data_IF_734176499628
#
_entry.id   IF_734176499628
#
_cell.length_a   1.000
_cell.length_b   1.000
_cell.length_c   1.000
_cell.angle_alpha   90.00
_cell.angle_beta   90.00
_cell.angle_gamma   90.00
#
_symmetry.space_group_name_H-M   'P 1'
#
loop_
_entity.id
_entity.type
_entity.pdbx_description
1 polymer ?
#
# COMPACT_ATOMS: atom_id res chain seq x y z
N UNK A 1 -18.36 19.60 -22.64
CA UNK A 1 -18.40 20.54 -23.33
C UNK A 1 -16.70 20.75 -23.58
N UNK A 2 -15.95 21.09 -22.18
CA UNK A 2 -14.39 21.37 -22.66
C UNK A 2 -13.22 20.59 -23.04
N UNK A 3 -13.32 18.94 -22.62
CA UNK A 3 -12.74 18.64 -23.47
C UNK A 3 -13.04 18.31 -24.58
N UNK A 4 -13.84 18.45 -25.19
CA UNK A 4 -14.07 18.31 -26.61
C UNK A 4 -13.71 19.39 -27.38
N UNK A 5 -13.51 20.93 -26.65
CA UNK A 5 -12.84 21.69 -27.13
C UNK A 5 -11.35 21.94 -27.09
N UNK A 6 -10.51 20.65 -26.01
CA UNK A 6 -9.28 20.62 -25.65
C UNK A 6 -9.27 19.96 -26.78
N UNK A 7 -9.06 18.78 -27.04
CA UNK A 7 -9.24 17.50 -28.18
C UNK A 7 -9.41 18.57 -29.51
N UNK A 8 -10.00 19.94 -30.12
CA UNK A 8 -10.69 20.29 -31.21
C UNK A 8 -9.09 21.09 -31.28
N UNK A 9 -8.45 21.56 -30.39
CA UNK A 9 -7.44 22.53 -30.05
C UNK A 9 -5.98 21.61 -30.07
N UNK A 10 -6.20 20.49 -30.72
CA UNK A 10 -4.68 19.52 -31.07
C UNK A 10 -4.43 18.74 -29.54
N UNK A 11 -4.86 18.78 -28.27
CA UNK A 11 -4.05 18.37 -26.96
C UNK A 11 -4.94 17.38 -27.18
N UNK A 12 -4.13 16.27 -26.25
CA UNK A 12 -4.20 14.65 -26.20
C UNK A 12 -5.40 14.58 -25.13
N UNK A 13 -6.39 14.00 -25.02
CA UNK A 13 -7.87 13.80 -24.35
C UNK A 13 -8.12 12.18 -24.39
N UNK A 14 -8.49 11.86 -23.27
CA UNK A 14 -8.70 10.85 -23.28
C UNK A 14 -10.20 10.55 -23.43
N UNK A 15 -10.32 9.31 -24.70
CA UNK A 15 -11.12 9.30 -25.13
C UNK A 15 -12.66 8.26 -24.68
N UNK A 16 -12.20 7.69 -23.48
CA UNK A 16 -13.31 7.53 -22.09
C UNK A 16 -14.04 8.60 -21.88
N UNK A 17 -14.00 9.45 -21.73
CA UNK A 17 -14.67 10.47 -21.46
C UNK A 17 -15.98 10.57 -22.21
N UNK A 18 -17.12 10.60 -20.90
CA UNK A 18 -18.14 10.56 -21.07
C UNK A 18 -19.14 11.45 -20.09
N UNK A 19 -19.77 11.95 -20.88
CA UNK A 19 -21.49 12.98 -20.04
C UNK A 19 -22.50 11.63 -19.93
N UNK A 20 -22.79 11.79 -18.93
CA UNK A 20 -24.19 10.91 -18.47
C UNK A 20 -25.26 12.23 -17.72
N UNK A 21 -26.76 11.63 -17.88
CA UNK A 21 -27.44 13.02 -17.54
C UNK A 21 -28.13 12.16 -16.04
N UNK A 22 -27.75 10.96 -15.74
CA UNK A 22 -27.98 10.42 -14.37
C UNK A 22 -26.51 9.98 -13.86
N UNK A 23 -26.53 9.79 -12.49
CA UNK A 23 -25.82 9.53 -11.56
C UNK A 23 -25.34 7.91 -11.98
N UNK A 24 -26.62 7.36 -11.68
CA UNK A 24 -27.29 5.36 -11.91
C UNK A 24 -26.18 5.66 -13.26
N UNK A 25 -26.39 5.87 -13.98
CA UNK A 25 -25.88 6.02 -15.85
C UNK A 25 -24.03 5.89 -15.34
N UNK A 26 -23.46 7.01 -14.89
CA UNK A 26 -22.31 7.07 -14.60
C UNK A 26 -21.93 6.39 -13.80
N UNK A 27 -21.96 5.57 -12.88
CA UNK A 27 -22.04 4.52 -11.90
C UNK A 27 -21.74 3.55 -12.85
N UNK A 28 -22.80 2.83 -13.61
CA UNK A 28 -22.67 1.69 -13.98
C UNK A 28 -21.89 1.77 -15.33
N UNK A 29 -21.29 2.72 -15.89
CA UNK A 29 -20.14 2.90 -16.92
C UNK A 29 -18.87 2.70 -16.15
N UNK A 30 -18.20 3.56 -15.18
CA UNK A 30 -17.69 3.49 -14.48
C UNK A 30 -17.33 1.87 -13.61
N UNK A 31 -18.06 0.99 -13.26
CA UNK A 31 -18.05 -0.50 -13.00
C UNK A 31 -17.83 -1.35 -14.00
N UNK A 32 -18.03 -0.92 -15.64
CA UNK A 32 -17.86 -1.67 -16.77
C UNK A 32 -16.21 -1.04 -16.93
N UNK A 33 -15.90 -0.19 -16.76
CA UNK A 33 -14.54 0.31 -16.95
C UNK A 33 -13.78 -0.18 -16.26
N UNK A 34 -14.19 -0.29 -15.13
CA UNK A 34 -13.05 -1.29 -13.96
C UNK A 34 -12.90 -2.21 -14.24
N UNK A 35 -14.17 -2.75 -15.02
CA UNK A 35 -13.78 -4.14 -15.38
C UNK A 35 -13.24 -4.59 -16.10
N UNK A 36 -13.15 -3.64 -17.37
CA UNK A 36 -12.27 -3.44 -18.44
C UNK A 36 -10.59 -3.23 -17.55
N UNK A 37 -10.43 -2.87 -16.78
CA UNK A 37 -8.94 -2.21 -16.50
C UNK A 37 -8.50 -3.11 -16.96
N UNK A 38 -7.93 -4.21 -16.84
CA UNK A 38 -6.80 -5.13 -17.61
C UNK A 38 -6.69 -4.93 -19.06
N UNK A 39 -7.47 -4.38 -19.37
CA UNK A 39 -7.49 -3.97 -21.11
C UNK A 39 -7.59 -2.80 -21.36
N UNK A 40 -7.04 -1.75 -20.60
CA UNK A 40 -6.52 -0.55 -20.84
C UNK A 40 -5.08 -0.63 -21.23
N UNK A 41 -4.30 0.42 -21.91
CA UNK A 41 -2.75 1.14 -22.84
C UNK A 41 -2.36 1.59 -21.03
N UNK A 42 -2.61 2.18 -20.13
CA UNK A 42 -2.29 2.78 -19.10
C UNK A 42 -2.62 2.00 -17.90
N UNK A 43 -2.27 2.64 -16.38
CA UNK A 43 -2.45 2.23 -15.62
C UNK A 43 -3.68 3.51 -14.85
N UNK A 44 -4.56 2.74 -14.36
CA UNK A 44 -5.41 3.69 -13.55
C UNK A 44 -6.14 3.10 -12.06
N UNK A 45 -6.22 3.96 -11.26
CA UNK A 45 -6.70 3.66 -10.17
C UNK A 45 -8.08 3.67 -9.59
N UNK A 46 -8.60 4.58 -10.49
CA UNK A 46 -10.00 5.03 -10.31
C UNK A 46 -10.72 6.05 -11.86
N UNK A 47 -12.10 6.61 -11.51
CA UNK A 47 -12.33 7.16 -12.54
C UNK A 47 -13.02 8.73 -11.38
N UNK A 48 -13.12 9.93 -12.10
CA UNK A 48 -13.08 11.33 -10.96
C UNK A 48 -14.47 11.64 -11.74
N UNK A 49 -16.09 11.27 -11.09
CA UNK A 49 -17.19 11.86 -11.34
C UNK A 49 -16.83 13.59 -11.34
N UNK A 50 -17.48 14.26 -11.84
CA UNK A 50 -17.44 15.80 -12.36
C UNK A 50 -18.92 16.31 -12.38
N UNK A 51 -19.38 17.28 -11.75
CA UNK A 51 -20.35 18.21 -11.79
C UNK A 51 -19.95 18.76 -13.38
N UNK A 52 -20.83 18.76 -14.79
CA UNK A 52 -20.76 19.49 -15.71
C UNK A 52 -20.50 20.85 -15.65
N UNK A 53 -21.85 20.91 -15.10
CA UNK A 53 -21.94 22.44 -15.25
C UNK A 53 -21.38 23.43 -14.23
N UNK A 54 -20.52 24.39 -15.04
CA UNK A 54 -19.55 25.03 -14.03
C UNK A 54 -20.08 26.65 -13.86
N UNK A 55 -21.41 26.50 -13.27
CA UNK A 55 -22.17 27.91 -12.79
C UNK A 55 -22.18 26.90 -11.43
N UNK A 56 -22.82 25.69 -11.62
CA UNK A 56 -22.48 25.12 -10.20
C UNK A 56 -21.20 24.69 -9.70
N UNK A 57 -20.54 24.52 -10.62
CA UNK A 57 -18.75 24.37 -10.26
C UNK A 57 -18.34 25.38 -8.65
N UNK A 58 -18.96 27.19 -10.01
CA UNK A 58 -18.38 27.89 -9.04
C UNK A 58 -19.25 28.40 -7.35
N UNK A 59 -20.41 27.78 -7.63
CA UNK A 59 -20.88 27.85 -6.39
C UNK A 59 -21.20 26.85 -5.45
N UNK A 60 -20.16 25.80 -5.97
CA UNK A 60 -19.93 24.65 -4.95
C UNK A 60 -18.39 25.04 -4.16
N UNK A 61 -17.56 25.69 -4.61
CA UNK A 61 -16.01 26.24 -4.61
C UNK A 61 -15.78 24.64 -4.05
N UNK A 62 -14.78 24.77 -3.17
CA UNK A 62 -13.83 24.20 -2.74
C UNK A 62 -13.21 23.91 -0.96
N UNK A 63 -13.02 23.28 -0.83
CA UNK A 63 -12.34 23.02 1.10
C UNK A 63 -11.06 22.60 1.24
N UNK A 64 -9.67 23.98 1.28
CA UNK A 64 -8.68 23.60 1.12
C UNK A 64 -8.18 23.40 -0.39
N UNK A 65 -7.58 22.12 -0.66
CA UNK A 65 -7.14 22.08 -1.68
C UNK A 65 -8.25 21.15 -2.92
N UNK A 66 -9.09 20.94 -2.36
CA UNK A 66 -10.56 19.73 -2.42
C UNK A 66 -11.54 19.98 -3.15
N UNK A 67 -11.81 20.44 -4.15
CA UNK A 67 -12.94 20.73 -5.19
C UNK A 67 -14.63 19.55 -4.72
N UNK A 68 -15.29 20.60 -4.52
CA UNK A 68 -16.49 19.91 -3.96
C UNK A 68 -17.57 19.32 -4.86
N UNK A 69 -17.23 19.62 -5.80
CA UNK A 69 -17.51 19.51 -7.02
C UNK A 69 -17.36 18.42 -8.43
N UNK A 70 -16.65 17.54 -7.55
CA UNK A 70 -16.03 16.30 -8.05
C UNK A 70 -15.17 15.04 -7.05
N UNK A 71 -15.35 13.97 -7.25
CA UNK A 71 -14.78 13.22 -6.11
C UNK A 71 -14.07 11.71 -7.21
N UNK A 72 -13.29 11.51 -6.43
CA UNK A 72 -12.44 10.52 -7.28
C UNK A 72 -13.09 9.16 -6.63
N UNK A 73 -13.81 8.21 -7.32
CA UNK A 73 -14.54 6.56 -7.21
C UNK A 73 -12.80 5.79 -7.62
N UNK A 74 -12.27 5.36 -6.40
CA UNK A 74 -10.95 4.75 -6.81
C UNK A 74 -11.29 3.31 -6.58
N UNK A 75 -10.87 2.53 -7.19
CA UNK A 75 -11.23 0.96 -7.75
C UNK A 75 -10.37 0.58 -6.37
N UNK A 76 -11.47 -1.25 -6.60
CA UNK A 76 -10.64 -1.74 -5.13
C UNK A 76 -9.03 -2.33 -5.48
N UNK A 77 -8.18 -2.15 -4.50
CA UNK A 77 -7.38 -3.02 -4.38
C UNK A 77 -6.99 -4.01 -5.29
N UNK A 78 -6.02 -4.24 -5.92
CA UNK A 78 -5.95 -5.71 -6.59
C UNK A 78 -5.58 -6.68 -5.36
N UNK A 79 -5.82 -7.37 -4.64
CA UNK A 79 -5.71 -8.66 -3.82
C UNK A 79 -5.09 -9.68 -4.05
N UNK A 80 -3.80 -10.52 -4.16
CA UNK A 80 -3.20 -11.39 -3.94
C UNK A 80 -3.09 -12.12 -2.84
N UNK A 81 -3.29 -13.36 -3.19
CA UNK A 81 -3.23 -14.44 -2.01
C UNK A 81 -1.87 -15.15 -2.54
N UNK A 82 -0.95 -15.22 -1.59
CA UNK A 82 0.38 -15.86 -1.32
C UNK A 82 0.51 -17.03 0.35
N UNK A 83 1.46 -17.59 -0.05
CA UNK A 83 2.15 -18.40 1.17
C UNK A 83 3.11 -17.24 2.02
N UNK A 84 2.40 -17.58 3.18
CA UNK A 84 3.52 -16.72 4.74
C UNK A 84 4.91 -17.52 4.76
N UNK A 85 5.77 -17.70 3.93
CA UNK A 85 7.30 -18.55 4.51
C UNK A 85 7.38 -18.39 5.80
N UNK A 86 7.77 -17.53 6.43
CA UNK A 86 7.91 -17.04 7.31
C UNK A 86 8.02 -15.07 8.11
N UNK A 87 8.02 -15.05 8.95
CA UNK A 87 8.92 -13.59 9.64
C UNK A 87 10.17 -13.06 9.67
N UNK A 88 10.68 -12.08 8.92
CA UNK A 88 11.89 -11.50 9.20
C UNK A 88 11.57 -10.21 10.35
N UNK A 89 12.78 -10.16 11.28
CA UNK A 89 12.67 -8.94 12.14
C UNK A 89 13.94 -7.98 11.64
N UNK A 90 13.25 -6.47 11.23
CA UNK A 90 14.08 -5.97 11.17
C UNK A 90 14.50 -4.69 12.22
N UNK A 91 15.23 -4.60 12.78
CA UNK A 91 15.81 -3.42 13.54
C UNK A 91 16.07 -1.86 12.90
N UNK A 92 15.03 -0.77 13.30
CA UNK A 92 15.64 0.60 12.90
C UNK A 92 16.43 1.01 13.64
N UNK A 93 16.42 2.41 13.37
CA UNK A 93 17.77 3.03 14.07
C UNK A 93 17.60 3.51 15.24
N UNK A 94 16.29 3.54 15.64
CA UNK A 94 15.86 3.85 16.80
C UNK A 94 15.65 2.51 17.53
N UNK A 95 15.65 1.53 17.49
CA UNK A 95 15.62 0.29 18.18
C UNK A 95 14.52 -0.60 17.57
N UNK A 96 13.80 -0.02 16.70
CA UNK A 96 12.13 -0.05 16.89
C UNK A 96 12.52 -1.85 15.80
N UNK A 97 11.64 -2.76 16.51
CA UNK A 97 11.83 -3.60 15.98
C UNK A 97 10.46 -4.13 15.43
N UNK A 98 10.59 -4.33 13.87
CA UNK A 98 9.75 -4.01 13.11
C UNK A 98 9.13 -5.76 12.24
N UNK A 99 8.32 -6.43 12.37
CA UNK A 99 7.96 -7.97 11.72
C UNK A 99 7.99 -7.39 10.09
N UNK A 100 8.32 -8.08 9.23
CA UNK A 100 7.85 -8.19 8.16
C UNK A 100 7.56 -9.65 7.80
N UNK A 101 6.60 -10.00 6.48
CA UNK A 101 5.92 -11.05 5.95
C UNK A 101 7.56 -11.49 5.34
N UNK A 102 7.97 -12.34 5.06
CA UNK A 102 8.37 -13.55 3.96
C UNK A 102 7.55 -13.77 3.37
N UNK A 103 7.09 -13.82 1.92
CA UNK A 103 6.06 -14.35 1.26
C UNK A 103 6.47 -15.13 0.09
N UNK A 104 5.96 -15.96 -0.58
CA UNK A 104 6.38 -17.09 -1.55
C UNK A 104 6.37 -15.93 -2.92
N UNK A 105 7.31 -15.64 -3.47
CA UNK A 105 7.15 -15.07 -4.83
C UNK A 105 5.53 -14.88 -5.72
N UNK A 106 4.98 -13.65 -5.72
CA UNK A 106 3.79 -13.61 -6.46
C UNK A 106 3.49 -12.03 -7.12
N UNK A 107 3.23 -11.71 -8.29
CA UNK A 107 2.86 -10.80 -9.43
C UNK A 107 1.55 -10.59 -8.37
N UNK A 108 2.18 -8.83 -8.38
CA UNK A 108 1.11 -7.75 -7.87
C UNK A 108 1.19 -6.58 -8.81
N UNK A 109 0.53 -6.65 -9.36
CA UNK A 109 0.08 -5.28 -10.16
C UNK A 109 1.13 -5.10 -11.37
N UNK A 110 2.00 -6.06 -11.92
CA UNK A 110 2.92 -6.34 -12.54
C UNK A 110 4.79 -5.67 -11.93
N UNK A 111 4.59 -6.48 -10.43
CA UNK A 111 6.10 -6.64 -10.12
C UNK A 111 5.31 -7.53 -9.37
N UNK A 112 6.75 -8.19 -8.84
CA UNK A 112 6.83 -9.16 -8.21
C UNK A 112 7.04 -9.05 -6.54
N UNK A 113 6.66 -9.14 -5.68
CA UNK A 113 6.69 -9.09 -4.45
C UNK A 113 7.06 -10.55 -3.57
N UNK A 114 8.06 -10.30 -2.76
CA UNK A 114 8.51 -11.45 -1.76
C UNK A 114 8.40 -11.19 -0.13
N UNK A 115 8.47 -9.70 -0.17
CA UNK A 115 8.14 -9.03 1.10
C UNK A 115 7.36 -8.14 1.47
N UNK A 116 6.16 -8.35 2.74
CA UNK A 116 5.17 -6.75 3.23
C UNK A 116 5.27 -7.15 3.91
N UNK A 117 4.97 -6.20 4.46
CA UNK A 117 4.82 -5.15 6.24
C UNK A 117 3.81 -6.12 7.33
N UNK A 118 3.98 -6.30 8.26
CA UNK A 118 2.91 -6.96 9.78
C UNK A 118 2.65 -5.42 10.42
N UNK A 119 3.51 -4.38 9.70
CA UNK A 119 3.32 -3.37 10.76
C UNK A 119 3.95 -3.30 12.18
N UNK A 120 3.65 -3.95 13.10
CA UNK A 120 4.03 -4.64 14.53
C UNK A 120 3.35 -5.75 15.23
N UNK A 121 4.13 -6.00 16.55
CA UNK A 121 3.80 -7.27 17.01
C UNK A 121 1.81 -7.67 17.45
N UNK A 122 1.69 -6.60 17.56
CA UNK A 122 0.07 -6.46 18.22
C UNK A 122 -0.76 -6.43 16.91
N UNK A 123 -0.50 -5.99 15.73
CA UNK A 123 -1.14 -6.42 14.23
C UNK A 123 -0.82 -8.36 14.12
N UNK A 124 0.33 -8.52 14.48
CA UNK A 124 1.11 -10.38 14.04
C UNK A 124 -0.13 -10.75 14.72
N UNK A 125 -0.26 -10.47 16.41
CA UNK A 125 -1.15 -11.27 17.49
C UNK A 125 -2.57 -11.22 17.13
N UNK A 126 -2.92 -10.22 16.40
CA UNK A 126 -4.30 -9.94 16.40
C UNK A 126 -4.81 -10.32 14.77
N UNK A 127 -3.79 -10.61 13.73
CA UNK A 127 -3.64 -11.75 12.56
C UNK A 127 -4.56 -13.20 12.55
N UNK A 128 -3.37 -13.71 13.86
CA UNK A 128 -2.91 -14.62 14.62
C UNK A 128 -2.43 -15.23 13.47
N UNK A 129 -0.83 -14.77 12.69
CA UNK A 129 -0.40 -15.84 11.92
C UNK A 129 0.78 -17.25 12.23
N UNK A 130 0.71 -17.48 11.29
CA UNK A 130 1.32 -18.50 11.75
C UNK A 130 2.08 -19.06 10.14
N UNK A 131 3.26 -19.55 10.27
CA UNK A 131 4.36 -19.91 9.24
C UNK A 131 3.76 -20.72 7.95
N UNK A 132 3.57 -20.64 6.62
CA UNK A 132 2.47 -21.16 6.01
C UNK A 132 1.26 -20.71 5.79
N UNK A 133 0.66 -20.33 6.12
CA UNK A 133 -0.72 -19.62 5.99
C UNK A 133 -0.81 -19.08 4.72
N UNK A 134 -1.96 -18.99 4.09
CA UNK A 134 -2.03 -17.83 2.99
C UNK A 134 -2.70 -16.58 3.52
N UNK A 135 -1.98 -15.64 3.32
CA UNK A 135 -2.49 -14.30 3.14
C UNK A 135 -2.53 -13.68 1.81
N UNK A 136 -3.77 -12.66 2.57
CA UNK A 136 -3.76 -11.38 1.23
C UNK A 136 -3.09 -10.24 1.88
N UNK A 137 -2.80 -9.73 0.51
CA UNK A 137 -2.11 -8.58 0.24
C UNK A 137 -2.65 -7.65 -0.79
N UNK A 138 -2.48 -6.55 -0.48
CA UNK A 138 -3.54 -5.32 -1.37
C UNK A 138 -2.70 -4.69 -2.33
N UNK A 139 -2.36 -4.40 -3.28
CA UNK A 139 -1.86 -3.26 -3.95
C UNK A 139 -1.87 -1.92 -3.40
N UNK A 140 -1.47 -1.47 -2.34
CA UNK A 140 -1.22 -0.28 -1.84
C UNK A 140 -0.91 0.80 -2.64
N UNK A 141 -0.95 0.62 -3.99
CA UNK A 141 -1.00 1.62 -5.10
C UNK A 141 1.10 2.05 -5.15
N UNK A 142 1.89 2.53 -5.24
CA UNK A 142 3.81 2.39 -5.33
C UNK A 142 3.65 2.10 -3.76
N UNK A 143 3.28 1.86 -2.96
CA UNK A 143 3.41 2.50 -1.77
C UNK A 143 3.74 0.77 -1.00
N UNK A 144 4.77 0.79 -0.04
CA UNK A 144 5.23 -1.02 0.63
C UNK A 144 3.72 -1.70 0.75
N UNK A 145 4.04 -3.14 0.48
CA UNK A 145 2.71 -4.09 0.24
C UNK A 145 2.56 -4.33 1.42
N UNK A 146 1.63 -4.70 2.41
CA UNK A 146 1.12 -5.13 3.81
C UNK A 146 0.07 -6.29 3.71
N UNK A 147 0.69 -7.15 5.13
CA UNK A 147 -0.65 -8.24 4.78
C UNK A 147 -1.92 -7.64 5.91
N UNK A 148 -2.79 -7.90 5.33
CA UNK A 148 -4.41 -7.06 5.71
C UNK A 148 -5.13 -8.47 6.23
N UNK A 149 -4.95 -9.66 5.66
CA UNK A 149 -5.58 -10.80 6.40
C UNK A 149 -5.32 -12.21 5.88
N UNK A 150 -5.77 -12.97 7.18
CA UNK A 150 -4.62 -14.41 7.24
C UNK A 150 -5.93 -15.31 6.49
N UNK A 151 -6.17 -15.99 5.58
CA UNK A 151 -7.19 -17.19 4.97
C UNK A 151 -7.27 -18.56 5.68
N UNK A 152 -7.81 -18.05 7.23
CA UNK A 152 -7.42 -19.24 8.16
C UNK A 152 -8.44 -20.17 7.53
N UNK A 153 -8.90 -21.02 6.61
CA UNK A 153 -9.70 -21.77 5.98
C UNK A 153 -9.04 -22.43 5.55
N UNK A 154 -8.08 -22.01 4.95
CA UNK A 154 -6.72 -22.54 4.38
C UNK A 154 -5.13 -22.72 5.02
N UNK A 155 -5.83 -22.96 6.34
CA UNK A 155 -4.32 -22.95 6.93
C UNK A 155 -4.07 -24.41 7.29
N UNK A 156 -2.57 -25.01 6.68
CA UNK A 156 -2.27 -26.37 7.06
C UNK A 156 -2.43 -26.99 8.26
N UNK A 157 -3.19 -27.88 8.57
CA UNK A 157 -3.14 -28.86 9.93
C UNK A 157 -1.71 -28.74 10.47
N UNK A 158 -1.09 -28.66 11.74
CA UNK A 158 -0.14 -28.63 12.60
C UNK A 158 1.10 -27.33 12.12
N UNK A 159 0.23 -26.00 12.31
CA UNK A 159 0.69 -24.84 12.05
C UNK A 159 0.99 -24.46 13.38
N UNK A 160 2.23 -23.45 14.48
CA UNK A 160 2.00 -22.74 15.65
C UNK A 160 2.08 -21.47 15.34
N UNK A 161 1.20 -21.09 16.05
CA UNK A 161 1.20 -19.77 16.21
C UNK A 161 2.78 -18.79 16.01
N UNK A 162 2.97 -17.84 15.66
CA UNK A 162 3.98 -17.05 15.31
C UNK A 162 4.24 -16.29 16.92
N UNK A 163 5.34 -16.59 17.84
CA UNK A 163 5.01 -15.46 19.10
C UNK A 163 6.74 -14.59 18.84
N UNK A 164 6.35 -13.56 19.45
CA UNK A 164 7.49 -12.76 19.27
C UNK A 164 8.40 -12.65 20.20
N UNK A 165 9.63 -12.57 19.76
CA UNK A 165 11.11 -12.99 20.55
C UNK A 165 11.09 -11.89 21.66
N UNK A 166 11.31 -12.80 22.90
CA UNK A 166 11.74 -12.00 24.50
C UNK A 166 12.74 -11.27 24.02
N UNK A 167 13.73 -11.54 23.26
CA UNK A 167 14.82 -10.67 23.08
C UNK A 167 15.44 -10.26 21.79
N UNK A 168 16.35 -9.21 22.12
CA UNK A 168 16.74 -8.57 20.46
C UNK A 168 17.27 -9.75 19.98
N UNK A 169 16.83 -10.09 18.51
CA UNK A 169 17.23 -11.13 17.31
C UNK A 169 18.96 -10.44 17.16
N UNK A 170 19.37 -9.46 17.44
CA UNK A 170 20.46 -9.08 16.52
C UNK A 170 21.70 -9.03 17.93
N UNK A 171 21.12 -8.72 19.14
CA UNK A 171 22.27 -8.16 20.53
C UNK A 171 21.66 -8.88 21.60
N UNK A 172 20.53 -10.06 21.87
CA UNK A 172 20.17 -10.82 22.96
C UNK A 172 20.24 -9.93 24.14
N UNK A 173 19.71 -8.44 23.58
CA UNK A 173 19.60 -7.04 24.93
C UNK A 173 17.63 -6.88 25.55
N UNK A 174 17.61 -6.41 26.22
CA UNK A 174 16.06 -6.60 26.84
C UNK A 174 15.35 -5.78 25.59
N UNK A 175 13.82 -5.81 25.80
CA UNK A 175 13.16 -5.33 24.50
C UNK A 175 12.22 -4.53 25.66
N UNK A 176 11.95 -3.11 25.13
CA UNK A 176 10.65 -2.36 25.84
C UNK A 176 9.44 -2.59 24.76
N UNK A 177 8.38 -3.29 25.10
CA UNK A 177 7.32 -3.60 24.89
C UNK A 177 6.39 -2.50 25.14
N UNK A 178 5.49 -1.68 24.01
CA UNK A 178 4.26 -0.37 24.51
C UNK A 178 3.29 -1.68 25.16
N UNK A 179 2.69 -0.95 25.87
CA UNK A 179 1.22 -1.73 26.44
C UNK A 179 0.18 -2.37 25.68
N UNK A 180 0.06 -1.78 23.98
CA UNK A 180 -0.53 -2.30 23.32
C UNK A 180 0.21 -2.62 21.45
N UNK A 181 1.16 -3.44 22.30
CA UNK A 181 2.09 -3.94 21.84
C UNK A 181 2.25 -3.39 20.06
N UNK A 182 1.98 -2.02 19.55
CA UNK A 182 2.31 -1.07 18.86
C UNK A 182 4.08 -0.93 18.31
N UNK A 183 4.69 -0.70 19.70
CA UNK A 183 6.36 -0.22 19.56
C UNK A 183 6.66 -1.52 20.39
N UNK A 184 7.88 -2.23 19.89
CA UNK A 184 8.52 -3.08 20.44
C UNK A 184 10.47 -2.20 19.93
N UNK A 185 11.00 -2.12 21.14
CA UNK A 185 12.31 -1.77 20.86
C UNK A 185 13.07 -2.15 21.76
N UNK A 186 14.35 -2.69 20.88
CA UNK A 186 15.23 -3.40 21.71
C UNK A 186 15.92 -1.60 22.68
N UNK A 187 16.49 -2.11 24.08
CA UNK A 187 16.91 -1.01 24.89
C UNK A 187 18.33 -0.42 24.41
N UNK A 188 19.10 -1.49 24.13
CA UNK A 188 20.53 -1.65 23.65
C UNK A 188 20.99 -0.45 22.43
N UNK A 189 21.65 0.70 22.87
CA UNK A 189 21.88 1.50 22.44
C UNK A 189 22.80 1.41 21.29
N UNK A 190 24.12 0.40 21.82
CA UNK A 190 24.79 -0.25 20.85
C UNK A 190 24.51 -1.43 19.94
N UNK A 191 23.20 -1.97 20.12
CA UNK A 191 22.42 -3.05 19.20
C UNK A 191 23.28 -2.76 17.38
N UNK A 192 23.97 -4.05 16.87
CA UNK A 192 24.81 -3.74 16.12
C UNK A 192 23.20 -3.93 14.75
N UNK A 193 22.17 -4.08 15.12
CA UNK A 193 21.04 -4.07 14.33
C UNK A 193 20.70 -2.66 14.19
N UNK A 194 20.75 -1.75 15.28
CA UNK A 194 20.89 -0.55 15.10
C UNK A 194 21.62 0.22 14.03
N UNK A 195 22.71 -0.25 14.14
CA UNK A 195 23.93 0.49 13.34
C UNK A 195 24.45 -0.32 12.28
N UNK A 196 23.93 -1.63 11.81
CA UNK A 196 24.00 -1.82 10.33
C UNK A 196 23.41 -1.45 9.06
N UNK A 197 23.40 -0.29 9.25
CA UNK A 197 23.05 0.91 8.04
C UNK A 197 24.40 1.87 8.55
N UNK A 198 25.56 1.20 8.89
CA UNK A 198 26.49 2.31 8.36
C UNK A 198 27.42 2.33 6.63
N UNK A 199 26.56 2.53 6.08
CA UNK A 199 26.41 2.18 4.90
C UNK A 199 27.06 4.08 4.85
N UNK A 200 28.61 4.21 4.37
CA UNK A 200 29.04 5.12 3.77
C UNK A 200 27.95 5.73 2.71
N UNK A 201 27.74 7.16 2.91
CA UNK A 201 26.60 7.95 1.88
C UNK A 201 27.97 8.72 1.25
N UNK A 202 28.51 7.85 0.18
CA UNK A 202 29.02 9.12 -0.78
C UNK A 202 28.40 9.58 -1.55
N UNK A 203 28.42 10.82 -0.90
CA UNK A 203 27.68 11.99 -1.83
C UNK A 203 28.41 12.31 -3.08
N UNK A 204 27.46 12.49 -4.27
CA UNK A 204 27.42 12.20 -5.34
C UNK A 204 26.64 14.09 -5.74
N UNK A 205 27.31 15.05 -5.70
CA UNK A 205 26.62 15.98 -5.93
C UNK A 205 26.81 16.28 -8.00
N UNK A 206 26.23 16.75 -8.37
CA UNK A 206 26.09 17.73 -10.25
C UNK A 206 26.19 18.75 -9.69
N UNK A 207 26.32 19.32 -9.12
CA UNK A 207 27.30 20.59 -8.81
C UNK A 207 28.75 21.15 -9.39
N UNK A 208 28.84 20.91 -10.44
CA UNK A 208 30.11 21.35 -11.29
C UNK A 208 30.31 22.95 -10.17
N UNK A 209 32.25 22.40 -9.45
CA UNK A 209 32.55 24.02 -9.24
C UNK A 209 32.68 24.58 -10.28
N UNK A 210 31.56 25.85 -10.38
CA UNK A 210 31.67 26.62 -11.00
C UNK A 210 31.06 28.00 -10.42
#
# INVERSE_FOLDING_TARGET
MHVNLLKKMGFSVNDDNRKFDSFEDALDYATRWRDSRPSLKYESDGVIFKVNDLAVQAKLGAVGSDPRWAVAWKFAATEVVTVLEGIELTIGRSGAIIPNARLKPVELGGVTISRASLHNFGMVEKLGICEGDHVVVPRAGDVIPQVVQVLKALRPDHVQLWVPPERCPSCDGELTVSKDKTMTSCCNNKCPGRHSRKVLTIFLSTETLF
#
